data_IF_603106123489
#
_entry.id   IF_603106123489
#
_cell.length_a   1.000
_cell.length_b   1.000
_cell.length_c   1.000
_cell.angle_alpha   90.00
_cell.angle_beta   90.00
_cell.angle_gamma   90.00
#
_symmetry.space_group_name_H-M   'P 1'
#
loop_
_entity.id
_entity.type
_entity.pdbx_description
1 polymer ?
#
# COMPACT_ATOMS: atom_id res chain seq x y z
N UNK A 1 -2.38 3.48 16.66
CA UNK A 1 -2.22 2.05 15.65
C UNK A 1 -1.09 2.82 15.27
N UNK A 2 0.25 2.02 15.17
CA UNK A 2 1.58 2.57 14.28
C UNK A 2 1.89 2.08 12.90
N UNK A 3 2.68 2.92 12.48
CA UNK A 3 3.17 2.60 11.09
C UNK A 3 4.53 0.80 11.65
N UNK A 4 4.42 0.53 10.11
CA UNK A 4 5.02 -0.97 10.75
C UNK A 4 6.24 -0.43 10.54
N UNK A 5 7.24 -0.54 11.51
CA UNK A 5 8.64 -1.15 11.81
C UNK A 5 9.49 -2.25 11.59
N UNK A 6 8.67 -2.72 10.90
CA UNK A 6 9.51 -4.37 10.30
C UNK A 6 8.34 -4.77 9.22
N UNK A 7 8.87 -6.05 8.41
CA UNK A 7 7.79 -6.85 7.60
C UNK A 7 6.96 -7.72 8.52
N UNK A 8 5.43 -7.37 7.60
CA UNK A 8 4.67 -8.08 7.89
C UNK A 8 4.00 -9.49 6.92
N UNK A 9 3.97 -10.28 7.20
CA UNK A 9 3.05 -11.24 6.83
C UNK A 9 2.34 -10.59 5.99
N UNK A 10 1.89 -11.44 4.48
CA UNK A 10 1.18 -11.58 3.36
C UNK A 10 0.56 -12.18 3.79
N UNK A 11 -1.20 -12.07 3.30
CA UNK A 11 -1.67 -13.36 2.92
C UNK A 11 -2.42 -13.54 1.89
N UNK A 12 -2.19 -14.40 1.04
CA UNK A 12 -2.41 -14.28 -0.71
C UNK A 12 -3.78 -15.12 -0.46
N UNK A 13 -5.04 -15.30 -1.12
CA UNK A 13 -6.23 -16.11 -1.11
C UNK A 13 -5.89 -16.76 -2.46
N UNK A 14 -5.55 -15.57 -3.37
CA UNK A 14 -5.68 -16.31 -4.67
C UNK A 14 -4.42 -16.04 -5.72
N UNK A 15 -3.21 -16.96 -4.83
CA UNK A 15 -1.99 -16.58 -5.84
C UNK A 15 -1.79 -16.52 -7.13
N UNK A 16 -2.71 -17.28 -7.78
CA UNK A 16 -2.89 -17.08 -8.98
C UNK A 16 -3.42 -15.98 -10.11
N UNK A 17 -3.76 -15.16 -9.26
CA UNK A 17 -4.54 -13.89 -9.57
C UNK A 17 -4.02 -12.54 -9.63
N UNK A 18 -2.31 -13.04 -8.72
CA UNK A 18 -1.63 -12.04 -8.59
C UNK A 18 -0.62 -11.62 -9.26
N UNK A 19 -0.30 -10.07 -9.65
CA UNK A 19 0.60 -9.31 -10.53
C UNK A 19 1.53 -8.53 -9.70
N UNK A 20 2.58 -8.81 -10.24
CA UNK A 20 3.97 -7.92 -9.31
C UNK A 20 4.42 -7.22 -10.65
N UNK A 21 5.03 -5.89 -10.07
CA UNK A 21 5.68 -5.27 -10.74
C UNK A 21 6.94 -4.29 -9.94
N UNK A 22 8.17 -4.18 -10.29
CA UNK A 22 9.20 -4.02 -10.09
C UNK A 22 9.10 -2.20 -9.96
N UNK A 23 9.54 -1.30 -9.25
CA UNK A 23 9.64 0.25 -9.08
C UNK A 23 10.80 0.34 -8.27
N UNK A 24 11.19 1.39 -9.12
CA UNK A 24 12.64 2.29 -8.54
C UNK A 24 12.22 2.78 -7.27
N UNK A 25 12.66 2.78 -6.33
CA UNK A 25 12.23 3.65 -5.04
C UNK A 25 13.01 5.16 -4.75
N UNK A 26 12.00 5.90 -4.79
CA UNK A 26 13.05 7.18 -4.60
C UNK A 26 13.76 7.66 -3.32
N UNK A 27 14.87 7.83 -3.63
CA UNK A 27 15.86 8.35 -2.76
C UNK A 27 16.02 10.06 -2.07
N UNK A 28 14.94 10.66 -2.76
CA UNK A 28 15.21 12.41 -2.61
C UNK A 28 15.06 12.54 -0.48
N UNK A 29 14.64 11.65 -0.10
CA UNK A 29 14.70 11.99 1.20
C UNK A 29 14.89 9.98 1.74
N UNK A 30 15.26 9.58 3.23
CA UNK A 30 15.20 7.86 3.57
C UNK A 30 13.80 7.86 3.19
N UNK A 31 13.85 6.64 2.68
CA UNK A 31 12.84 5.65 2.78
C UNK A 31 12.99 4.27 2.80
N UNK A 32 12.24 3.68 3.73
CA UNK A 32 12.22 2.21 4.31
C UNK A 32 10.63 1.84 3.78
N UNK A 33 10.81 0.76 3.14
CA UNK A 33 9.38 -0.34 2.66
C UNK A 33 9.74 -1.17 3.29
N UNK A 34 8.43 -1.87 4.13
CA UNK A 34 8.45 -2.66 5.08
C UNK A 34 7.49 -3.40 4.29
N UNK A 35 7.84 -5.12 3.67
CA UNK A 35 6.74 -6.01 3.36
C UNK A 35 5.86 -6.30 4.07
N UNK A 36 4.61 -5.55 2.84
CA UNK A 36 3.55 -5.82 3.14
C UNK A 36 2.63 -4.34 3.64
N UNK A 37 3.99 -3.38 3.49
CA UNK A 37 3.53 -1.68 3.39
C UNK A 37 2.45 -1.90 2.18
N UNK A 38 1.47 -0.34 2.42
CA UNK A 38 1.58 0.43 1.03
C UNK A 38 2.38 0.91 0.64
N UNK A 39 2.04 1.29 -0.96
CA UNK A 39 3.10 2.10 -1.57
C UNK A 39 2.58 2.85 -2.88
N UNK A 40 3.26 4.03 -2.82
CA UNK A 40 2.69 4.92 -3.36
C UNK A 40 3.43 5.49 -4.16
N UNK A 41 2.91 6.22 -5.42
CA UNK A 41 3.76 7.18 -6.24
C UNK A 41 3.26 8.87 -5.45
N UNK A 42 5.03 9.43 -4.85
CA UNK A 42 4.87 10.52 -4.68
C UNK A 42 5.19 11.70 -5.47
N UNK A 43 3.59 11.96 -5.43
CA UNK A 43 3.82 13.17 -6.53
C UNK A 43 4.15 14.54 -6.24
N UNK A 44 4.66 14.65 -5.03
CA UNK A 44 4.97 16.38 -4.73
C UNK A 44 6.62 15.56 -5.01
N UNK A 45 7.22 14.69 -4.91
CA UNK A 45 8.45 14.44 -4.95
C UNK A 45 9.19 14.18 -6.32
N UNK A 46 8.47 12.85 -7.05
CA UNK A 46 8.75 12.22 -8.36
C UNK A 46 7.62 11.89 -8.58
N UNK A 47 7.19 10.87 -9.58
CA UNK A 47 5.97 11.02 -10.32
C UNK A 47 6.53 9.06 -10.68
N UNK A 48 7.60 8.89 -10.62
CA UNK A 48 8.22 8.01 -11.47
C UNK A 48 8.65 7.32 -10.61
N UNK A 49 8.66 7.40 -9.11
CA UNK A 49 9.22 6.58 -8.16
C UNK A 49 8.79 6.82 -6.77
N UNK A 50 8.62 5.73 -6.28
CA UNK A 50 7.91 5.27 -4.92
C UNK A 50 8.72 5.03 -3.44
N UNK A 51 7.31 5.68 -2.98
CA UNK A 51 7.48 5.72 -1.34
C UNK A 51 6.65 4.73 -0.28
N UNK A 52 7.05 4.26 0.57
CA UNK A 52 6.00 4.23 1.41
C UNK A 52 4.61 4.89 1.64
N UNK A 53 3.72 4.44 2.53
CA UNK A 53 2.71 5.17 2.53
C UNK A 53 3.14 4.90 4.34
N UNK A 54 3.31 6.14 4.49
CA UNK A 54 3.02 6.43 6.46
C UNK A 54 1.85 7.01 6.58
N UNK A 55 1.30 7.35 7.88
CA UNK A 55 0.34 8.50 8.00
C UNK A 55 0.32 9.49 7.35
N UNK A 56 -0.73 9.68 7.36
CA UNK A 56 -1.51 10.34 6.21
C UNK A 56 -1.18 11.90 6.15
N UNK A 57 -0.77 12.51 7.61
CA UNK A 57 -0.32 13.59 7.63
C UNK A 57 1.04 14.15 7.02
N UNK A 58 1.65 13.34 6.86
CA UNK A 58 3.22 13.68 6.19
C UNK A 58 3.40 13.08 4.96
N UNK A 59 2.82 12.42 4.22
CA UNK A 59 2.90 11.91 2.78
C UNK A 59 2.03 11.69 1.98
N UNK A 60 1.26 10.73 2.55
CA UNK A 60 -0.08 10.47 1.57
C UNK A 60 -1.40 11.86 1.57
N UNK A 61 -1.55 12.11 0.61
CA UNK A 61 -2.37 13.38 0.17
C UNK A 61 -3.06 12.71 -0.94
N UNK A 62 -4.31 13.38 -1.34
CA UNK A 62 -5.17 13.40 -2.06
C UNK A 62 -4.95 13.39 -3.88
N UNK A 63 -3.92 13.94 -4.40
CA UNK A 63 -2.82 13.76 -5.08
C UNK A 63 -1.77 12.49 -5.00
N UNK A 64 -1.82 11.70 -3.96
CA UNK A 64 -0.67 10.69 -4.18
C UNK A 64 -1.54 9.29 -4.71
N UNK A 65 -0.77 8.53 -5.70
CA UNK A 65 -1.20 8.01 -6.36
C UNK A 65 -0.72 6.37 -5.47
N UNK A 66 -2.03 5.30 -5.08
CA UNK A 66 -1.33 4.06 -4.68
C UNK A 66 -1.14 3.36 -5.74
N UNK A 67 0.08 2.56 -5.38
CA UNK A 67 0.43 1.50 -6.76
C UNK A 67 0.31 0.22 -6.19
N UNK A 68 0.17 -0.12 -5.19
CA UNK A 68 0.16 -1.77 -4.37
C UNK A 68 0.34 -1.73 -3.14
N UNK A 69 1.09 -3.05 -2.85
CA UNK A 69 1.64 -3.51 -1.61
C UNK A 69 3.00 -4.15 -1.75
N UNK A 70 3.75 -3.83 -0.76
CA UNK A 70 5.37 -4.63 -0.75
C UNK A 70 4.88 -5.92 -0.71
N UNK A 71 5.99 -6.42 -1.74
CA UNK A 71 6.10 -8.07 -1.38
C UNK A 71 7.30 -8.20 -1.17
N UNK A 72 8.26 -7.40 -0.73
CA UNK A 72 9.65 -7.21 -0.18
C UNK A 72 9.72 -6.09 0.80
N UNK A 73 10.47 -6.15 1.85
CA UNK A 73 11.11 -5.11 2.05
C UNK A 73 12.45 -4.76 1.69
N UNK A 74 13.21 -2.83 1.39
CA UNK A 74 13.64 -2.81 0.93
C UNK A 74 14.08 -1.00 1.82
N UNK A 75 15.49 -1.03 1.77
CA UNK A 75 15.59 1.05 2.21
C UNK A 75 16.23 1.41 1.45
N UNK A 76 16.23 2.91 1.16
CA UNK A 76 17.42 3.45 0.33
C UNK A 76 17.35 4.58 1.45
N UNK A 77 18.97 5.13 1.21
CA UNK A 77 19.54 6.36 2.16
C UNK A 77 19.00 7.81 1.61
N UNK A 78 19.16 8.78 2.12
CA UNK A 78 18.91 10.29 1.46
C UNK A 78 20.19 10.53 0.74
N UNK A 79 19.64 10.76 -0.67
CA UNK A 79 20.75 10.69 -1.85
C UNK A 79 21.34 9.52 -2.57
N UNK A 80 21.04 8.71 -2.42
CA UNK A 80 21.51 7.39 -2.83
C UNK A 80 20.79 7.14 -4.21
N UNK A 81 21.83 6.38 -4.85
CA UNK A 81 21.07 6.54 -6.89
C UNK A 81 20.55 5.80 -6.67
N UNK A 82 19.54 6.31 -7.91
CA UNK A 82 17.84 5.89 -7.69
C UNK A 82 18.22 4.63 -8.50
N UNK A 83 18.91 3.53 -8.25
CA UNK A 83 18.94 2.49 -9.08
C UNK A 83 18.19 0.98 -7.81
N UNK A 84 17.48 1.36 -6.87
CA UNK A 84 17.37 0.34 -6.21
C UNK A 84 15.47 -0.04 -6.41
N UNK A 85 15.38 -0.93 -6.96
CA UNK A 85 14.00 -1.50 -7.30
C UNK A 85 13.36 -2.25 -6.35
N UNK A 86 12.07 -2.11 -6.17
CA UNK A 86 11.29 -2.86 -4.94
C UNK A 86 10.44 -3.90 -6.12
N UNK A 87 9.88 -4.98 -5.34
CA UNK A 87 9.04 -5.31 -6.29
C UNK A 87 7.14 -5.52 -5.68
N UNK A 88 6.46 -4.85 -6.02
CA UNK A 88 5.13 -4.34 -5.57
C UNK A 88 4.04 -5.13 -6.15
N UNK A 89 2.64 -6.11 -5.40
CA UNK A 89 1.79 -6.57 -5.75
C UNK A 89 1.05 -5.19 -5.61
N UNK A 90 0.83 -5.60 -7.62
CA UNK A 90 -0.24 -4.13 -8.22
C UNK A 90 -2.01 -4.74 -8.26
N UNK A 91 -1.79 -5.94 -8.62
CA UNK A 91 -3.23 -6.98 -8.68
C UNK A 91 -3.24 -7.63 -7.64
N UNK A 92 -4.85 -8.34 -7.68
CA UNK A 92 -5.03 -9.19 -6.47
C UNK A 92 -5.30 -8.88 -5.16
N UNK A 93 -5.56 -9.96 -4.67
CA UNK A 93 -6.62 -9.95 -3.24
C UNK A 93 -5.55 -10.60 -2.18
N UNK A 94 -5.10 -9.73 -1.53
CA UNK A 94 -4.32 -9.55 -0.13
C UNK A 94 -4.93 -9.49 0.70
N UNK A 95 -5.15 -9.72 2.00
CA UNK A 95 -5.22 -10.24 3.54
C UNK A 95 -4.30 -9.31 4.23
N UNK A 96 -5.12 -8.19 4.79
CA UNK A 96 -4.38 -7.36 6.45
C UNK A 96 -5.12 -8.20 7.41
N UNK A 97 -4.37 -7.91 8.14
CA UNK A 97 -4.73 -8.31 9.96
C UNK A 97 -5.94 -7.03 10.82
N UNK A 98 -6.85 -7.33 10.43
CA UNK A 98 -7.66 -6.22 11.21
C UNK A 98 -9.05 -6.57 12.05
N UNK A 99 -9.23 -6.48 13.05
CA UNK A 99 -10.47 -6.85 13.67
C UNK A 99 -11.79 -5.79 14.00
N UNK A 100 -11.26 -4.74 12.74
CA UNK A 100 -12.47 -3.27 12.93
C UNK A 100 -13.69 -3.26 11.47
N UNK A 101 -13.23 -4.43 11.21
CA UNK A 101 -14.23 -4.49 9.93
C UNK A 101 -15.33 -6.17 9.81
N UNK A 102 -16.45 -5.87 9.26
CA UNK A 102 -17.30 -7.25 9.41
C UNK A 102 -17.76 -7.44 8.53
N UNK A 103 -18.66 -8.73 7.99
CA UNK A 103 -18.85 -9.20 6.89
C UNK A 103 -20.09 -8.09 6.20
N UNK A 104 -20.56 -7.00 7.23
CA UNK A 104 -21.42 -5.91 6.52
C UNK A 104 -20.44 -5.00 5.70
N UNK A 105 -18.95 -5.20 6.08
CA UNK A 105 -18.04 -4.07 4.89
C UNK A 105 -17.50 -4.44 3.93
N UNK A 106 -18.45 -5.74 3.52
CA UNK A 106 -17.49 -6.06 1.85
C UNK A 106 -18.77 -5.42 1.31
N UNK A 107 -17.47 -5.41 0.26
CA UNK A 107 -18.10 -4.63 -0.98
C UNK A 107 -17.35 -2.93 -0.83
N UNK A 108 -17.04 -2.21 0.01
CA UNK A 108 -16.90 -1.10 0.60
C UNK A 108 -15.39 -0.87 0.15
N UNK A 109 -15.07 0.58 -0.25
CA UNK A 109 -13.48 0.63 -0.45
C UNK A 109 -13.05 1.09 0.52
N UNK A 110 -11.67 0.90 0.77
CA UNK A 110 -10.80 1.30 2.18
C UNK A 110 -9.35 1.78 1.72
N UNK A 111 -8.86 2.33 2.57
CA UNK A 111 -7.68 2.93 2.56
C UNK A 111 -6.60 2.10 3.41
N UNK A 112 -5.87 3.14 3.80
CA UNK A 112 -4.59 3.03 4.90
C UNK A 112 -4.95 4.56 5.90
N UNK A 113 -4.77 4.19 6.91
CA UNK A 113 -4.96 5.47 8.26
C UNK A 113 -3.12 5.41 8.14
N UNK A 114 -2.19 4.32 8.79
CA UNK A 114 -1.10 4.83 8.25
C UNK A 114 -0.36 3.63 7.82
N UNK A 115 1.07 3.20 7.84
CA UNK A 115 1.70 1.96 7.10
C UNK A 115 1.22 0.93 7.21
N UNK A 116 0.37 0.56 8.31
CA UNK A 116 0.13 -0.64 8.76
C UNK A 116 -1.30 -0.97 9.11
N UNK A 117 -2.38 0.09 9.17
CA UNK A 117 -3.58 0.39 9.25
C UNK A 117 -4.82 0.77 8.54
N UNK A 118 -5.24 -0.23 7.87
CA UNK A 118 -6.51 -0.14 7.16
C UNK A 118 -7.78 0.45 7.51
N UNK A 119 -8.53 1.42 6.99
CA UNK A 119 -9.46 2.82 7.18
C UNK A 119 -10.75 2.29 6.37
N UNK A 120 -11.86 2.70 6.29
CA UNK A 120 -12.88 2.65 5.49
C UNK A 120 -12.15 4.41 4.62
N UNK A 121 -12.35 4.16 3.70
CA UNK A 121 -12.15 5.42 2.09
C UNK A 121 -12.94 6.60 3.15
N UNK A 122 -14.25 6.64 3.24
CA UNK A 122 -14.96 8.06 3.86
C UNK A 122 -14.48 8.46 5.20
N UNK A 123 -13.20 7.74 5.96
CA UNK A 123 -12.47 8.24 6.92
C UNK A 123 -11.69 9.01 6.97
N UNK A 124 -11.08 8.35 5.99
CA UNK A 124 -9.49 9.04 5.30
C UNK A 124 -10.00 9.65 4.29
N UNK A 125 -10.70 11.22 3.96
CA UNK A 125 -10.61 11.60 2.62
C UNK A 125 -9.57 12.35 2.02
N UNK A 126 -8.75 12.30 2.70
CA UNK A 126 -7.32 12.85 1.89
C UNK A 126 -6.83 11.69 1.39
N UNK A 127 -6.81 10.77 1.94
CA UNK A 127 -5.87 9.77 1.55
C UNK A 127 -6.13 8.86 0.58
N UNK A 128 -5.21 8.21 -0.62
CA UNK A 128 -5.84 7.05 -1.58
C UNK A 128 -6.45 6.23 -1.58
N UNK A 129 -7.72 5.50 -2.33
CA UNK A 129 -8.38 4.69 -2.14
C UNK A 129 -7.43 3.06 -2.76
N UNK A 130 -7.81 2.20 -2.13
CA UNK A 130 -6.36 1.17 -2.41
C UNK A 130 -7.16 0.05 -2.72
N UNK A 131 -8.55 0.19 -2.55
CA UNK A 131 -9.28 -1.27 -2.59
C UNK A 131 -10.44 -1.43 -2.38
N UNK A 132 -11.36 -2.45 -2.22
CA UNK A 132 -12.53 -2.84 -2.32
C UNK A 132 -12.57 -4.34 -0.94
N UNK A 133 -13.11 -4.14 -0.44
CA UNK A 133 -13.12 -5.26 0.72
C UNK A 133 -14.10 -6.40 -0.13
N UNK A 134 -13.13 -8.00 -0.18
CA UNK A 134 -13.61 -8.99 -0.59
C UNK A 134 -14.38 -9.96 0.12
N UNK A 135 -13.44 -9.91 1.47
CA UNK A 135 -14.07 -11.15 2.30
C UNK A 135 -13.35 -10.34 3.78
N UNK A 136 -13.82 -10.82 4.89
CA UNK A 136 -13.63 -10.91 6.77
C UNK A 136 -13.57 -11.93 7.09
N UNK A 137 -12.33 -12.49 7.58
CA UNK A 137 -12.58 -14.22 8.07
C UNK A 137 -11.29 -13.94 8.74
N UNK A 138 -11.48 -15.25 9.54
CA UNK A 138 -10.11 -15.16 10.94
C UNK A 138 -9.52 -13.84 11.24
N UNK A 139 -9.78 -12.83 11.36
CA UNK A 139 -9.52 -11.84 11.83
C UNK A 139 -8.52 -11.15 10.75
N UNK A 140 -8.92 -11.23 9.63
CA UNK A 140 -8.12 -10.83 8.56
C UNK A 140 -9.01 -10.46 7.82
N UNK A 141 -9.00 -9.21 6.92
CA UNK A 141 -9.75 -8.34 6.03
C UNK A 141 -8.92 -8.72 4.44
N UNK A 142 -9.75 -8.89 3.17
CA UNK A 142 -9.17 -9.30 2.52
C UNK A 142 -9.16 -8.21 1.23
N UNK A 143 -8.82 -8.11 0.81
CA UNK A 143 -8.78 -6.23 -0.36
C UNK A 143 -8.53 -6.37 -1.82
N UNK A 144 -9.21 -6.39 -2.55
CA UNK A 144 -8.88 -6.30 -4.07
C UNK A 144 -8.30 -5.18 -4.50
N UNK A 145 -6.76 -5.27 -4.92
CA UNK A 145 -6.16 -3.74 -4.88
C UNK A 145 -6.86 -2.87 -6.45
N UNK A 146 -6.79 -2.24 -5.88
CA UNK A 146 -7.06 -1.03 -7.37
C UNK A 146 -5.73 -0.11 -8.17
N UNK A 147 -4.78 -0.71 -7.17
CA UNK A 147 -3.50 0.19 -8.16
C UNK A 147 -3.02 0.48 -9.03
N UNK A 148 -3.19 -0.74 -9.84
CA UNK A 148 -2.96 -1.00 -11.40
C UNK A 148 -3.43 -0.14 -12.14
N UNK A 149 -4.90 0.41 -11.96
CA UNK A 149 -5.62 0.98 -12.80
C UNK A 149 -5.31 2.63 -12.67
N UNK A 150 -4.28 3.11 -12.09
CA UNK A 150 -4.07 4.05 -11.76
C UNK A 150 -2.78 4.90 -12.80
N UNK A 151 -1.76 3.78 -12.74
CA UNK A 151 -0.35 3.89 -13.16
C UNK A 151 -0.42 3.75 -14.92
N UNK A 152 -1.82 3.81 -15.04
CA UNK A 152 -1.85 3.60 -16.91
C UNK A 152 -2.29 5.42 -17.01
N UNK A 153 -0.80 5.48 -17.42
CA UNK A 153 -1.27 7.31 -18.35
C UNK A 153 -1.37 7.48 -19.89
#
# INVERSE_FOLDING_TARGET
>A
MANLSQNAPLRIRRPSTLLTENFLMDSSSANTIYKGQPVILDKSADTTKVRGWVAATTLVTATDVFIGIAAEGKAVASGDLETVEIEVITDGEVGFKSSSFTDADIGKTVTFSDSGTLAAAAEAADACTCGTITRVADGYVYVELSGRHIITF
#
